data_IF_813055408592
#
_entry.id   IF_813055408592
#
_cell.length_a   1.000
_cell.length_b   1.000
_cell.length_c   1.000
_cell.angle_alpha   90.00
_cell.angle_beta   90.00
_cell.angle_gamma   90.00
#
_symmetry.space_group_name_H-M   'P 1'
#
loop_
_entity.id
_entity.type
_entity.pdbx_description
1 polymer ?
#
# COMPACT_ATOMS: atom_id res chain seq x y z
N UNK A 1 32.27 14.06 -44.25
CA UNK A 1 31.75 13.09 -44.27
C UNK A 1 31.08 13.63 -42.51
N UNK A 2 30.05 13.52 -41.71
CA UNK A 2 29.44 14.51 -40.80
C UNK A 2 28.95 12.91 -39.76
N UNK A 3 30.02 13.41 -39.02
CA UNK A 3 29.91 12.75 -37.77
C UNK A 3 28.97 13.00 -36.70
N UNK A 4 27.68 12.15 -36.74
CA UNK A 4 26.98 12.33 -35.58
C UNK A 4 27.01 12.06 -34.24
N UNK A 5 27.56 12.80 -33.44
CA UNK A 5 27.79 12.30 -31.72
C UNK A 5 26.15 12.27 -31.16
N UNK A 6 25.80 10.85 -31.13
CA UNK A 6 24.57 10.26 -30.38
C UNK A 6 25.23 10.82 -28.86
N UNK A 7 24.84 11.64 -28.51
CA UNK A 7 25.30 11.93 -27.31
C UNK A 7 23.59 10.95 -26.51
N UNK A 8 23.73 9.95 -25.81
CA UNK A 8 23.07 9.01 -25.04
C UNK A 8 23.07 9.80 -23.92
N UNK A 9 22.00 10.93 -23.62
CA UNK A 9 21.50 11.52 -22.17
C UNK A 9 20.73 10.49 -21.74
N UNK A 10 21.11 9.40 -20.76
CA UNK A 10 20.76 8.50 -19.76
C UNK A 10 19.87 9.72 -18.71
N UNK A 11 19.29 10.46 -18.73
CA UNK A 11 18.36 11.05 -17.77
C UNK A 11 17.96 9.84 -16.41
N UNK A 12 17.90 10.06 -15.28
CA UNK A 12 18.38 9.18 -14.35
C UNK A 12 16.46 9.12 -14.02
N UNK A 13 15.50 8.25 -14.87
CA UNK A 13 14.57 8.16 -13.78
C UNK A 13 14.59 7.94 -12.74
N UNK A 14 14.17 9.04 -11.32
CA UNK A 14 14.10 8.52 -10.09
C UNK A 14 12.88 8.25 -10.00
N UNK A 15 12.08 7.02 -9.90
CA UNK A 15 11.11 6.62 -9.65
C UNK A 15 11.06 6.82 -8.15
N UNK A 16 9.87 7.89 -7.75
CA UNK A 16 9.85 7.86 -6.17
C UNK A 16 8.45 7.16 -5.72
N UNK A 17 8.99 6.02 -5.34
CA UNK A 17 8.06 4.95 -4.55
C UNK A 17 7.87 6.58 -3.36
N UNK A 18 6.63 7.50 -3.36
CA UNK A 18 6.70 7.87 -1.88
C UNK A 18 5.53 6.60 -1.21
N UNK A 19 6.85 6.93 -0.03
CA UNK A 19 6.09 5.65 1.25
C UNK A 19 5.09 6.65 1.39
N UNK A 20 3.95 6.00 1.77
CA UNK A 20 2.60 6.04 2.20
C UNK A 20 2.54 6.57 3.40
N UNK A 21 2.92 8.53 3.65
CA UNK A 21 2.49 8.47 5.40
C UNK A 21 1.20 8.57 6.03
N UNK A 22 2.03 7.49 6.55
CA UNK A 22 0.43 7.01 7.65
C UNK A 22 0.11 7.92 9.16
N UNK A 23 0.67 8.78 8.75
CA UNK A 23 0.41 9.92 9.84
C UNK A 23 -0.86 10.41 9.81
N UNK A 24 -1.51 10.70 8.41
CA UNK A 24 -2.54 11.29 8.08
C UNK A 24 -3.60 10.47 7.28
N UNK A 25 -3.28 8.86 7.55
CA UNK A 25 -4.16 7.76 6.65
C UNK A 25 -4.96 7.83 7.02
N UNK A 26 -6.22 7.96 6.38
CA UNK A 26 -7.86 7.86 6.81
C UNK A 26 -9.02 6.81 6.19
N UNK A 27 -9.42 6.06 6.81
CA UNK A 27 -10.68 5.66 6.08
C UNK A 27 -12.13 6.11 6.63
N UNK A 28 -13.22 6.82 6.03
CA UNK A 28 -13.87 7.48 6.36
C UNK A 28 -13.56 7.77 7.82
N UNK A 29 -14.01 7.50 9.09
CA UNK A 29 -13.74 7.86 10.15
C UNK A 29 -12.52 7.05 10.99
N UNK A 30 -12.58 6.01 10.46
CA UNK A 30 -11.07 5.72 11.05
C UNK A 30 -9.69 6.19 11.37
N UNK A 31 -8.54 6.37 11.41
CA UNK A 31 -7.40 6.71 11.56
C UNK A 31 -6.71 5.61 11.37
N UNK A 32 -6.16 4.99 10.43
CA UNK A 32 -4.95 3.66 10.48
C UNK A 32 -3.55 3.75 11.10
N UNK A 33 -3.40 3.24 12.12
CA UNK A 33 -2.07 3.36 13.01
C UNK A 33 -1.89 2.18 12.76
N UNK A 34 -0.27 1.37 13.08
CA UNK A 34 0.18 -0.15 13.33
C UNK A 34 -0.48 -0.44 14.15
N UNK A 35 -1.21 0.17 15.33
CA UNK A 35 -2.11 -0.51 16.39
C UNK A 35 -3.17 -0.84 15.82
N UNK A 36 -3.93 -0.47 14.44
CA UNK A 36 -4.86 -0.42 13.94
C UNK A 36 -5.35 -2.27 13.62
N UNK A 37 -6.43 -2.49 13.97
CA UNK A 37 -6.65 -3.97 13.92
C UNK A 37 -7.29 -4.12 12.40
N UNK A 38 -7.18 -5.64 11.93
CA UNK A 38 -8.29 -6.18 10.53
C UNK A 38 -9.54 -5.88 10.58
N UNK A 39 -9.92 -6.13 12.46
CA UNK A 39 -11.93 -5.77 11.92
C UNK A 39 -11.91 -4.10 11.91
N UNK A 40 -11.16 -3.18 12.56
CA UNK A 40 -11.31 -2.28 12.65
C UNK A 40 -11.46 -1.68 10.85
N UNK A 41 -9.83 -1.71 10.44
CA UNK A 41 -10.52 -1.80 8.74
C UNK A 41 -11.30 -2.18 7.87
N UNK A 42 -12.12 -3.37 8.63
CA UNK A 42 -13.22 -4.17 7.85
C UNK A 42 -14.43 -3.46 8.04
N UNK A 43 -14.62 -3.16 9.17
CA UNK A 43 -16.11 -2.40 9.84
C UNK A 43 -16.12 -0.73 9.63
N UNK A 44 -15.26 0.04 8.75
CA UNK A 44 -14.82 1.06 8.86
C UNK A 44 -14.55 1.49 7.52
N UNK A 45 -13.83 0.91 6.96
CA UNK A 45 -13.09 0.99 5.77
C UNK A 45 -14.39 1.04 3.91
N UNK A 46 -14.00 1.57 3.02
CA UNK A 46 -14.95 0.65 1.96
C UNK A 46 -13.65 0.03 1.00
N UNK A 47 -14.25 -1.70 1.55
CA UNK A 47 -13.16 -2.73 1.08
C UNK A 47 -13.32 -2.97 -0.64
N UNK A 48 -12.63 -2.22 -1.28
CA UNK A 48 -12.37 -2.98 -2.51
C UNK A 48 -11.48 -4.53 -2.50
N UNK A 49 -10.78 -5.00 -2.09
CA UNK A 49 -10.45 -6.25 -2.45
C UNK A 49 -9.56 -6.65 -0.89
N UNK A 50 -9.92 -8.20 -0.26
CA UNK A 50 -8.86 -8.56 0.39
C UNK A 50 -8.69 -10.01 -0.01
N UNK A 51 -7.48 -10.74 0.41
CA UNK A 51 -6.95 -11.61 -0.73
C UNK A 51 -5.61 -12.19 1.07
N UNK A 52 -5.13 -13.39 0.91
CA UNK A 52 -4.08 -13.96 1.33
C UNK A 52 -3.01 -14.41 0.45
N UNK A 53 -1.86 -13.48 0.38
CA UNK A 53 -0.73 -13.49 -0.46
C UNK A 53 -0.27 -15.45 -0.94
N UNK A 54 -0.61 -15.21 -1.58
CA UNK A 54 0.16 -16.87 -1.81
C UNK A 54 1.81 -17.15 -1.81
N UNK A 55 2.46 -17.81 -1.90
CA UNK A 55 3.97 -18.00 -1.18
C UNK A 55 4.33 -18.71 -2.21
N UNK A 56 4.14 -18.09 -3.72
CA UNK A 56 4.92 -18.11 -4.95
C UNK A 56 5.01 -16.98 -5.90
N UNK A 57 6.02 -16.00 -5.74
CA UNK A 57 6.36 -15.12 -5.99
C UNK A 57 6.55 -13.86 -5.52
N UNK A 58 6.00 -13.48 -4.54
CA UNK A 58 5.59 -12.06 -3.84
C UNK A 58 6.50 -11.96 -2.66
N UNK A 59 6.87 -10.96 -2.47
CA UNK A 59 7.65 -10.19 -0.76
C UNK A 59 6.61 -10.44 0.02
N UNK A 60 5.52 -10.24 -0.18
CA UNK A 60 4.28 -10.32 0.56
C UNK A 60 3.96 -11.77 1.52
N UNK A 61 4.25 -12.72 0.71
CA UNK A 61 4.16 -14.36 1.27
C UNK A 61 3.74 -14.64 2.61
N UNK A 62 2.42 -15.23 2.75
CA UNK A 62 2.04 -15.11 3.94
C UNK A 62 1.32 -13.65 4.65
N UNK A 63 1.02 -12.61 3.56
CA UNK A 63 0.51 -11.83 4.24
C UNK A 63 -1.12 -11.76 4.01
N UNK A 64 -1.85 -11.39 4.78
CA UNK A 64 -3.49 -10.93 4.49
C UNK A 64 -3.63 -9.44 4.04
N UNK A 65 -3.65 -9.48 2.67
CA UNK A 65 -3.53 -7.39 2.18
C UNK A 65 -5.20 -7.50 2.07
N UNK A 66 -5.17 -5.91 2.75
CA UNK A 66 -7.07 -5.48 2.00
C UNK A 66 -6.51 -4.17 1.43
N UNK A 67 -7.31 -4.07 0.28
CA UNK A 67 -7.24 -3.18 -0.16
C UNK A 67 -8.36 -2.13 -0.05
N UNK A 68 -8.51 -0.46 0.24
CA UNK A 68 -10.04 0.48 0.19
C UNK A 68 -9.11 1.47 -0.36
N UNK A 69 -10.23 2.17 -0.07
CA UNK A 69 -10.22 3.88 -0.83
C UNK A 69 -10.09 4.26 0.60
N UNK A 70 -8.68 5.48 1.17
CA UNK A 70 -8.68 6.38 1.91
C UNK A 70 -9.12 7.65 1.60
N UNK A 71 -9.78 8.39 2.75
CA UNK A 71 -10.46 9.66 2.46
C UNK A 71 -9.34 11.01 3.00
N UNK A 72 -8.11 10.27 3.06
CA UNK A 72 -7.09 11.00 3.34
C UNK A 72 -5.88 10.11 3.37
N UNK A 73 -4.83 11.02 2.71
CA UNK A 73 -4.45 12.50 2.14
C UNK A 73 -5.63 12.91 0.94
N UNK A 74 -5.59 11.73 0.35
CA UNK A 74 -6.48 11.82 -0.90
C UNK A 74 -7.69 10.55 -1.13
N UNK A 75 -8.28 10.44 -1.86
CA UNK A 75 -8.94 9.11 -2.82
C UNK A 75 -8.62 8.10 -3.12
N UNK A 76 -7.18 7.76 -2.80
CA UNK A 76 -6.55 6.83 -3.24
C UNK A 76 -6.83 5.59 -2.63
N UNK A 77 -6.58 4.09 -3.84
CA UNK A 77 -6.64 2.51 -3.26
C UNK A 77 -5.49 2.58 -2.91
N UNK A 78 -5.55 2.47 -1.69
CA UNK A 78 -4.73 1.82 -0.21
C UNK A 78 -4.52 0.29 -0.02
N UNK A 79 -3.46 -0.02 0.23
CA UNK A 79 -2.94 -1.70 0.31
C UNK A 79 -2.35 -1.64 1.87
N UNK A 80 -3.60 -2.31 2.47
CA UNK A 80 -2.64 -2.41 4.41
C UNK A 80 -2.37 -3.93 4.36
N UNK A 81 -1.30 -4.38 4.57
CA UNK A 81 -0.93 -5.62 4.92
C UNK A 81 -1.36 -6.17 6.42
N UNK A 82 -1.42 -6.97 6.68
CA UNK A 82 -1.81 -7.95 8.11
C UNK A 82 -0.88 -9.00 7.94
N UNK A 83 -0.34 -9.78 9.64
CA UNK A 83 0.15 -10.78 9.47
C UNK A 83 -0.48 -12.01 9.07
N UNK A 84 -1.83 -11.89 9.54
CA UNK A 84 -2.90 -13.12 9.31
C UNK A 84 -4.09 -12.55 8.77
N UNK A 85 -4.95 -13.51 8.63
CA UNK A 85 -6.75 -13.34 8.72
C UNK A 85 -7.18 -12.97 9.69
N UNK A 86 -6.55 -12.89 10.87
CA UNK A 86 -7.32 -13.00 12.52
C UNK A 86 -7.85 -11.49 12.56
N UNK A 87 -9.02 -11.51 12.61
CA UNK A 87 -9.43 -9.64 13.25
C UNK A 87 -8.82 -9.02 14.35
N UNK A 88 -8.33 -9.60 14.72
CA UNK A 88 -7.25 -9.03 15.77
C UNK A 88 -5.70 -8.99 15.52
N UNK A 89 -5.71 -8.94 13.98
CA UNK A 89 -4.31 -9.09 13.21
C UNK A 89 -3.92 -7.13 13.09
N UNK A 90 -2.82 -6.80 13.66
CA UNK A 90 -2.30 -5.41 13.67
C UNK A 90 -1.70 -5.26 12.10
N UNK A 91 -1.65 -4.01 11.78
CA UNK A 91 -1.31 -3.61 10.62
C UNK A 91 0.28 -3.78 10.66
N UNK A 92 0.79 -4.29 9.62
CA UNK A 92 2.07 -4.85 9.33
C UNK A 92 2.66 -3.33 8.68
N UNK A 93 2.00 -2.76 7.57
CA UNK A 93 2.38 -1.22 6.74
C UNK A 93 0.96 -1.55 5.61
N UNK A 94 1.14 -0.12 5.18
CA UNK A 94 0.29 0.55 4.29
C UNK A 94 0.57 0.81 3.01
N UNK A 95 0.34 0.96 1.66
CA UNK A 95 1.18 1.70 0.50
C UNK A 95 -0.14 1.97 -0.43
#
# INVERSE_FOLDING_TARGET
MRKLLFSLSLLPVVAFATDLDMSNLKCRNLQIYASTTLQEVQDNCLIYRQFEHQKHFDKFTGLYEVQFYSTSPQDYLVRCDFATNDPKSLVVGCR
#
